data_IF_336446859385
#
_entry.id   IF_336446859385
#
_cell.length_a   1.000
_cell.length_b   1.000
_cell.length_c   1.000
_cell.angle_alpha   90.00
_cell.angle_beta   90.00
_cell.angle_gamma   90.00
#
_symmetry.space_group_name_H-M   'P 1'
#
loop_
_entity.id
_entity.type
_entity.pdbx_description
1 polymer ?
#
# COMPACT_ATOMS: atom_id res chain seq x y z
N UNK A 1 6.49 10.30 9.80
CA UNK A 1 7.67 11.30 9.26
C UNK A 1 7.26 12.68 9.86
N UNK A 2 8.78 13.25 9.50
CA UNK A 2 9.33 14.20 10.64
C UNK A 2 8.43 15.14 9.86
N UNK A 3 7.91 16.06 11.19
CA UNK A 3 7.14 17.16 11.13
C UNK A 3 5.82 16.96 11.08
N UNK A 4 5.17 15.61 11.18
CA UNK A 4 3.83 14.86 11.04
C UNK A 4 3.48 15.25 12.42
N UNK A 5 2.21 16.65 12.97
CA UNK A 5 2.11 16.73 14.21
C UNK A 5 0.93 15.76 14.80
N UNK A 6 -0.02 15.33 13.95
CA UNK A 6 -1.12 14.76 14.21
C UNK A 6 -1.36 13.15 12.97
N UNK A 7 -1.88 12.45 13.50
CA UNK A 7 -2.01 11.33 12.56
C UNK A 7 -3.59 11.34 12.49
N UNK A 8 -4.32 11.65 11.79
CA UNK A 8 -5.65 11.55 11.54
C UNK A 8 -6.37 10.42 10.79
N UNK A 9 -5.60 9.63 9.96
CA UNK A 9 -6.36 8.40 9.55
C UNK A 9 -7.55 8.56 8.91
N UNK A 10 -7.72 9.51 8.28
CA UNK A 10 -9.09 9.75 7.28
C UNK A 10 -9.03 8.99 6.48
N UNK A 11 -7.93 9.13 5.74
CA UNK A 11 -7.72 8.89 3.90
C UNK A 11 -6.49 8.13 3.86
N UNK A 12 -6.63 6.86 3.75
CA UNK A 12 -5.91 5.70 3.72
C UNK A 12 -5.57 5.04 2.10
N UNK A 13 -4.59 5.05 1.95
CA UNK A 13 -4.47 4.36 0.58
C UNK A 13 -3.77 2.84 0.92
N UNK A 14 -3.99 1.83 0.49
CA UNK A 14 -3.66 0.66 0.60
C UNK A 14 -2.66 0.26 -0.81
N UNK A 15 -1.29 -0.32 -0.61
CA UNK A 15 -0.60 -0.59 -1.81
C UNK A 15 -0.60 -1.94 -1.73
N UNK A 16 -1.30 -2.13 -2.34
CA UNK A 16 -1.99 -4.08 -3.06
C UNK A 16 -1.30 -4.68 -4.39
N UNK A 17 -0.67 -5.71 -3.70
CA UNK A 17 0.30 -6.89 -4.63
C UNK A 17 -0.19 -7.87 -4.61
N UNK A 18 -1.66 -8.34 -3.73
CA UNK A 18 -2.01 -9.77 -4.03
C UNK A 18 -0.74 -10.35 -2.49
N UNK A 19 -0.31 -10.29 -2.36
CA UNK A 19 0.80 -11.29 -1.76
C UNK A 19 0.44 -11.74 -0.58
N UNK A 20 0.90 -12.08 0.02
CA UNK A 20 0.74 -12.46 1.79
C UNK A 20 1.35 -11.76 2.80
N UNK A 21 2.13 -10.85 2.44
CA UNK A 21 2.45 -9.64 3.26
C UNK A 21 1.66 -8.47 3.50
N UNK A 22 0.98 -8.21 2.41
CA UNK A 22 -0.05 -7.05 1.68
C UNK A 22 -1.38 -7.43 2.51
N UNK A 23 -1.88 -9.02 2.27
CA UNK A 23 -2.90 -9.59 3.38
C UNK A 23 -2.96 -9.10 4.83
N UNK A 24 -1.70 -9.60 5.15
CA UNK A 24 -1.35 -9.42 6.38
C UNK A 24 -1.53 -8.28 6.80
N UNK A 25 -0.74 -7.18 6.39
CA UNK A 25 -0.76 -5.78 6.41
C UNK A 25 -2.56 -5.32 6.08
N UNK A 26 -2.95 -5.89 5.84
CA UNK A 26 -4.32 -4.97 5.54
C UNK A 26 -5.34 -5.88 6.31
N UNK A 27 -5.47 -6.83 6.51
CA UNK A 27 -6.01 -7.46 7.99
C UNK A 27 -5.28 -6.84 9.37
N UNK A 28 -4.12 -6.51 9.98
CA UNK A 28 -3.67 -5.75 10.89
C UNK A 28 -3.89 -4.75 10.68
N UNK A 29 -4.27 -3.92 9.90
CA UNK A 29 -4.69 -2.16 9.87
C UNK A 29 -6.30 -2.02 9.87
N UNK A 30 -7.35 -3.48 9.45
CA UNK A 30 -8.99 -3.32 10.01
C UNK A 30 -9.20 -2.53 10.78
N UNK A 31 -8.54 -1.81 11.90
CA UNK A 31 -9.27 -1.05 13.07
C UNK A 31 -9.30 0.35 12.44
N UNK A 32 -8.18 0.83 11.65
CA UNK A 32 -7.55 1.79 10.99
C UNK A 32 -8.69 2.25 9.70
N UNK A 33 -8.40 1.21 9.31
CA UNK A 33 -9.37 1.10 8.07
C UNK A 33 -11.44 1.21 8.26
N UNK A 34 -11.45 0.72 9.10
CA UNK A 34 -12.97 0.74 9.32
C UNK A 34 -12.94 2.28 10.18
N UNK A 35 -12.54 3.01 10.65
CA UNK A 35 -11.85 4.03 11.35
C UNK A 35 -12.09 5.10 9.87
N UNK A 36 -11.85 4.98 8.58
CA UNK A 36 -11.50 5.63 7.78
C UNK A 36 -12.60 6.47 7.11
N UNK A 37 -12.39 7.31 6.73
CA UNK A 37 -13.37 8.04 6.14
C UNK A 37 -13.23 8.26 4.54
N UNK A 38 -12.45 7.50 4.01
CA UNK A 38 -12.29 6.84 2.69
C UNK A 38 -10.89 6.22 2.60
N UNK A 39 -10.50 4.86 1.83
CA UNK A 39 -9.92 3.93 1.72
C UNK A 39 -9.86 4.06 -0.06
N UNK A 40 -8.25 3.51 -0.21
CA UNK A 40 -8.39 3.61 -2.08
C UNK A 40 -7.23 2.27 -1.87
N UNK A 41 -7.47 1.52 -2.54
CA UNK A 41 -7.06 0.45 -3.02
C UNK A 41 -6.22 0.73 -4.36
N UNK A 42 -4.71 0.82 -4.22
CA UNK A 42 -3.95 0.88 -5.09
C UNK A 42 -2.99 -0.26 -5.90
N UNK A 43 -3.08 -0.65 -7.00
CA UNK A 43 -2.22 -1.87 -7.72
C UNK A 43 -1.62 -1.00 -8.62
N UNK A 44 -0.10 -1.54 -8.83
CA UNK A 44 0.63 -1.07 -9.94
C UNK A 44 0.48 -2.13 -10.76
N UNK A 45 0.32 -1.90 -11.93
CA UNK A 45 0.26 -2.74 -13.03
C UNK A 45 1.28 -3.38 -13.67
N UNK A 46 1.98 -4.17 -13.93
CA UNK A 46 3.27 -4.58 -15.37
C UNK A 46 4.30 -4.52 -14.49
N UNK A 47 4.76 -4.55 -13.12
CA UNK A 47 6.22 -4.55 -12.54
C UNK A 47 6.42 -6.14 -12.90
N UNK A 48 7.16 -5.81 -12.95
CA UNK A 48 8.23 -6.94 -13.19
C UNK A 48 8.44 -8.42 -12.04
N UNK A 49 8.53 -7.65 -10.91
CA UNK A 49 8.99 -8.32 -9.48
C UNK A 49 7.44 -8.65 -8.75
N UNK A 50 6.28 -8.13 -9.72
CA UNK A 50 4.76 -8.29 -9.51
C UNK A 50 4.43 -9.42 -10.45
N UNK A 51 4.54 -10.56 -10.51
CA UNK A 51 4.05 -11.27 -11.25
C UNK A 51 2.82 -11.98 -12.05
N UNK A 52 2.20 -11.78 -10.69
CA UNK A 52 0.33 -11.26 -11.44
C UNK A 52 0.18 -10.11 -10.96
N UNK A 53 -0.15 -9.18 -11.50
CA UNK A 53 -1.09 -8.10 -11.37
C UNK A 53 -2.53 -8.34 -10.67
N UNK A 54 -2.20 -8.83 -9.57
CA UNK A 54 -4.10 -8.90 -8.81
C UNK A 54 -4.90 -8.03 -8.27
N UNK A 55 -5.14 -7.75 -9.43
CA UNK A 55 -6.32 -6.27 -9.34
C UNK A 55 -6.91 -5.99 -8.02
N UNK A 56 -7.16 -5.16 -7.62
CA UNK A 56 -7.70 -4.42 -6.36
C UNK A 56 -9.27 -4.94 -6.02
N UNK A 57 -10.37 -5.20 -7.04
CA UNK A 57 -11.05 -5.88 -7.06
C UNK A 57 -11.35 -6.75 -6.02
N UNK A 58 -10.60 -7.79 -5.52
CA UNK A 58 -11.29 -9.08 -4.99
C UNK A 58 -10.80 -8.31 -3.66
N UNK A 59 -9.84 -7.96 -3.29
CA UNK A 59 -9.61 -6.91 -2.13
C UNK A 59 -10.71 -6.32 -1.71
N UNK A 60 -11.42 -5.34 -2.78
CA UNK A 60 -12.47 -4.50 -2.33
C UNK A 60 -13.64 -4.89 -1.41
N UNK A 61 -13.80 -6.49 -2.55
CA UNK A 61 -15.11 -7.53 -1.68
C UNK A 61 -14.84 -8.03 -0.59
N UNK A 62 -13.43 -8.49 0.16
CA UNK A 62 -13.29 -8.76 1.24
C UNK A 62 -13.34 -7.52 1.94
N UNK A 63 -12.70 -6.77 1.80
CA UNK A 63 -12.83 -5.07 2.90
C UNK A 63 -14.76 -4.92 2.96
N UNK A 64 -15.44 -5.05 1.72
CA UNK A 64 -16.86 -4.45 1.60
C UNK A 64 -17.78 -5.57 2.93
N UNK A 65 -17.60 -6.74 3.11
CA UNK A 65 -17.81 -7.81 4.13
C UNK A 65 -17.29 -7.43 5.33
N UNK A 66 -16.22 -6.00 5.80
CA UNK A 66 -15.91 -5.69 6.99
C UNK A 66 -16.68 -4.32 7.13
N UNK A 67 -17.39 -4.21 6.00
CA UNK A 67 -18.58 -2.72 6.23
C UNK A 67 -17.44 -1.65 6.02
N UNK A 68 -16.30 -1.82 5.22
CA UNK A 68 -15.51 -0.98 4.50
C UNK A 68 -15.72 -0.46 3.28
N UNK A 69 -16.10 0.62 3.01
CA UNK A 69 -16.33 0.60 1.22
C UNK A 69 -14.91 1.59 0.65
N UNK A 70 -14.38 1.24 -0.25
CA UNK A 70 -13.09 1.35 -1.00
C UNK A 70 -13.43 1.91 -2.28
N UNK A 71 -12.17 2.69 -3.16
CA UNK A 71 -12.59 2.66 -4.34
C UNK A 71 -10.67 2.14 -4.56
N UNK A 72 -10.30 1.22 -5.96
CA UNK A 72 -10.26 0.41 -6.83
C UNK A 72 -9.46 1.34 -7.50
N UNK A 73 -8.39 1.34 -7.40
CA UNK A 73 -7.48 2.13 -8.59
C UNK A 73 -6.18 1.10 -9.32
N UNK A 74 -5.83 0.87 -10.26
CA UNK A 74 -5.50 -0.20 -10.75
C UNK A 74 -4.58 0.99 -11.76
N UNK A 75 -3.19 1.23 -11.48
CA UNK A 75 -2.41 2.18 -12.21
C UNK A 75 -1.43 1.09 -13.06
N UNK A 76 -1.30 1.91 -14.24
CA UNK A 76 0.11 1.22 -15.09
C UNK A 76 1.48 1.99 -14.83
N UNK A 77 2.54 0.46 -14.40
CA UNK A 77 3.57 0.97 -14.41
C UNK A 77 4.31 1.99 -15.18
N UNK A 78 4.55 2.75 -15.25
CA UNK A 78 5.00 3.85 -16.29
C UNK A 78 6.24 3.32 -16.90
N UNK A 79 6.79 3.65 -17.90
CA UNK A 79 7.99 3.39 -18.40
C UNK A 79 9.80 3.48 -17.79
N UNK A 80 9.16 5.06 -17.48
CA UNK A 80 10.47 5.34 -16.85
C UNK A 80 10.11 5.28 -15.06
N UNK A 81 8.95 5.16 -14.53
CA UNK A 81 8.66 5.27 -12.95
C UNK A 81 8.98 3.73 -12.55
N UNK A 82 9.31 4.18 -11.07
CA UNK A 82 9.50 2.93 -10.31
C UNK A 82 7.83 2.98 -9.56
N UNK A 83 7.69 1.72 -8.52
CA UNK A 83 6.56 1.48 -7.87
C UNK A 83 6.30 2.55 -7.29
N UNK A 84 7.67 3.01 -6.06
CA UNK A 84 7.97 3.39 -5.17
C UNK A 84 6.91 4.99 -5.54
N UNK A 85 7.51 5.53 -6.52
CA UNK A 85 7.05 6.72 -6.86
C UNK A 85 6.01 7.25 -7.17
N UNK A 86 5.22 5.64 -8.24
CA UNK A 86 3.98 5.88 -8.17
C UNK A 86 3.08 5.56 -7.49
N UNK A 87 3.52 5.09 -6.65
CA UNK A 87 2.68 4.93 -4.86
C UNK A 87 2.73 6.35 -4.21
N UNK A 88 3.72 7.01 -4.27
CA UNK A 88 3.87 8.31 -3.65
C UNK A 88 2.54 9.31 -4.09
N UNK A 89 2.97 9.08 -5.59
CA UNK A 89 2.09 10.15 -6.06
C UNK A 89 0.59 10.36 -5.82
N UNK A 90 0.42 8.89 -6.06
CA UNK A 90 -1.24 8.40 -5.99
C UNK A 90 -2.01 8.81 -4.10
N UNK A 91 -0.94 8.62 -3.73
CA UNK A 91 -0.94 8.77 -2.43
C UNK A 91 -1.25 10.09 -1.84
N UNK A 92 -0.19 10.68 -2.91
CA UNK A 92 0.01 12.60 -2.71
C UNK A 92 -1.64 12.93 -3.21
N UNK A 93 -1.78 12.49 -4.58
CA UNK A 93 -3.29 12.88 -5.32
C UNK A 93 -4.25 12.91 -4.28
N UNK A 94 -4.10 11.87 -3.54
CA UNK A 94 -5.44 11.20 -2.73
C UNK A 94 -5.70 11.80 -1.60
N UNK A 95 -4.30 12.44 -1.27
CA UNK A 95 -4.03 13.35 -0.11
C UNK A 95 -4.16 12.21 1.33
N UNK A 96 -3.59 11.24 1.41
CA UNK A 96 -3.45 10.43 1.81
C UNK A 96 -2.78 10.14 3.56
N UNK A 97 -3.36 9.87 4.53
CA UNK A 97 -3.08 9.91 5.69
C UNK A 97 -1.92 8.91 6.00
N UNK A 98 -2.19 8.06 5.39
CA UNK A 98 -1.76 6.94 5.83
C UNK A 98 -1.46 5.83 4.32
N UNK A 99 -0.41 5.02 4.39
CA UNK A 99 -0.29 3.86 3.17
C UNK A 99 -0.37 2.63 4.39
N UNK A 100 -0.84 1.90 4.13
CA UNK A 100 -0.99 0.42 4.33
C UNK A 100 -0.40 -0.62 3.23
N UNK A 101 0.85 -1.10 3.72
CA UNK A 101 1.14 -1.54 2.65
C UNK A 101 2.42 -3.27 3.28
N UNK A 102 3.00 -4.36 2.28
CA UNK A 102 3.64 -5.23 3.04
C UNK A 102 4.66 -5.19 2.48
N UNK A 103 5.66 -5.48 3.61
CA UNK A 103 6.96 -5.13 3.97
C UNK A 103 7.58 -6.54 2.46
N UNK A 104 8.16 -6.10 1.76
CA UNK A 104 8.90 -6.63 0.93
C UNK A 104 10.39 -7.00 1.06
N UNK A 105 10.45 -8.94 1.18
CA UNK A 105 11.74 -8.97 1.14
C UNK A 105 11.80 -9.56 -0.50
N UNK A 106 13.40 -8.96 -0.81
CA UNK A 106 14.20 -10.03 -1.80
C UNK A 106 14.41 -11.16 -1.94
N UNK A 107 14.10 -12.66 -2.25
CA UNK A 107 14.19 -13.68 -2.96
C UNK A 107 14.90 -14.28 -1.17
N UNK A 108 15.68 -15.81 -1.19
CA UNK A 108 15.76 -16.75 -0.15
C UNK A 108 16.55 -16.31 1.46
N UNK A 109 17.16 -14.81 0.96
CA UNK A 109 18.26 -14.22 1.71
C UNK A 109 17.38 -14.20 3.29
N UNK A 110 18.53 -14.64 4.15
CA UNK A 110 17.75 -15.26 5.39
C UNK A 110 18.07 -13.25 6.22
N UNK A 111 18.97 -12.59 5.66
CA UNK A 111 18.99 -11.48 6.48
C UNK A 111 17.49 -10.25 5.80
N UNK A 112 17.50 -9.75 7.11
CA UNK A 112 16.73 -8.78 7.60
C UNK A 112 17.07 -7.62 6.25
N UNK A 113 16.85 -7.97 5.14
CA UNK A 113 16.83 -7.01 3.57
C UNK A 113 15.68 -6.52 3.58
N UNK A 114 14.95 -5.71 3.49
CA UNK A 114 13.87 -4.72 3.10
C UNK A 114 14.06 -4.86 0.99
N UNK A 115 13.11 -5.31 0.42
CA UNK A 115 12.83 -5.03 -1.10
C UNK A 115 13.14 -3.55 -1.04
N UNK A 116 13.44 -3.59 -2.35
CA UNK A 116 13.62 -1.85 -2.89
C UNK A 116 12.79 -0.98 -2.46
N UNK A 117 11.46 -1.83 -2.92
CA UNK A 117 10.20 -0.91 -2.69
C UNK A 117 9.71 -0.38 -1.31
N UNK A 118 10.07 -1.32 -0.57
CA UNK A 118 9.84 -0.98 0.88
C UNK A 118 10.72 -0.25 1.74
N UNK A 119 12.51 -0.39 1.09
CA UNK A 119 13.31 0.57 1.39
C UNK A 119 12.81 1.91 0.52
N UNK A 120 12.43 2.01 -0.20
CA UNK A 120 12.43 3.39 -1.15
C UNK A 120 11.27 4.18 -0.15
N UNK A 121 10.28 3.39 -0.02
CA UNK A 121 9.10 3.27 1.18
C UNK A 121 9.34 4.50 2.39
N UNK A 122 9.98 3.41 2.94
CA UNK A 122 10.59 3.98 4.34
C UNK A 122 11.82 5.39 4.57
N UNK A 123 11.88 5.16 3.16
CA UNK A 123 13.08 6.41 3.15
C UNK A 123 12.35 7.70 3.07
N UNK A 124 11.70 7.64 2.06
CA UNK A 124 11.30 9.02 0.56
C UNK A 124 9.96 9.09 0.82
N UNK A 125 9.30 8.46 1.78
CA UNK A 125 7.43 8.82 2.00
C UNK A 125 7.27 9.26 3.01
N UNK A 126 6.49 10.17 2.65
CA UNK A 126 6.13 11.93 3.18
C UNK A 126 5.42 10.98 4.49
N UNK A 127 4.71 10.40 3.99
CA UNK A 127 2.93 9.97 4.46
C UNK A 127 3.55 8.63 5.51
N UNK A 128 2.86 8.38 6.40
CA UNK A 128 2.92 7.11 8.00
C UNK A 128 2.76 5.92 7.40
N UNK A 129 3.62 5.55 7.16
CA UNK A 129 3.63 3.66 6.53
C UNK A 129 2.98 2.74 7.97
N UNK A 130 1.75 1.90 7.44
CA UNK A 130 1.81 0.25 7.99
C UNK A 130 2.09 -0.50 7.81
N UNK A 131 3.19 -1.56 8.12
CA UNK A 131 4.18 -2.17 7.24
C UNK A 131 3.68 -3.84 8.63
N UNK A 132 3.50 -4.52 7.21
CA UNK A 132 3.69 -5.80 7.70
C UNK A 132 4.49 -6.86 7.47
N UNK A 133 5.19 -7.82 7.87
CA UNK A 133 5.38 -8.98 6.84
C UNK A 133 5.52 -10.21 7.18
#
# INVERSE_FOLDING_TARGET
PAGYNAFAGRRIVIAWDGGKNATRAVNDALPFLRAAEAVEIVSVIGDKDLPTSVAGAGLAVHLARHGIAVTVNDLPLRRDGDVAETLRSEAGLYRADMIVMGAYRHGPIRQWIFGGLTQAMMTLCPFPLFLAH
#
